data_IF_372667251230
#
_entry.id   IF_372667251230
#
_cell.length_a   1.000
_cell.length_b   1.000
_cell.length_c   1.000
_cell.angle_alpha   90.00
_cell.angle_beta   90.00
_cell.angle_gamma   90.00
#
_symmetry.space_group_name_H-M   'P 1'
#
loop_
_entity.id
_entity.type
_entity.pdbx_description
1 polymer ?
#
# COMPACT_ATOMS: atom_id res chain seq x y z
N UNK A 1 9.27 -33.03 -2.20
CA UNK A 1 8.25 -33.36 -1.49
C UNK A 1 6.74 -33.43 -2.51
N UNK A 2 5.81 -34.60 -2.91
CA UNK A 2 5.05 -34.52 -3.41
C UNK A 2 3.69 -34.89 -2.23
N UNK A 3 2.82 -33.92 -1.93
CA UNK A 3 1.42 -33.85 -1.85
C UNK A 3 0.58 -34.47 -2.52
N UNK A 4 0.58 -35.44 -2.60
CA UNK A 4 -0.85 -36.30 -3.27
C UNK A 4 -2.17 -36.17 -2.88
N UNK A 5 -2.57 -35.49 -3.85
CA UNK A 5 -4.49 -35.59 -3.22
C UNK A 5 -5.01 -37.45 -3.64
N UNK A 6 -5.91 -37.53 -2.59
CA UNK A 6 -6.82 -38.78 -2.68
C UNK A 6 -7.59 -39.22 -3.79
N UNK A 7 -7.45 -39.66 -4.85
CA UNK A 7 -8.43 -40.52 -5.81
C UNK A 7 -7.78 -41.25 -7.08
N UNK A 8 -8.73 -41.58 -7.83
CA UNK A 8 -7.95 -42.89 -8.36
C UNK A 8 -7.21 -42.43 -10.19
N UNK A 9 -7.06 -41.04 -9.91
CA UNK A 9 -5.85 -40.79 -10.96
C UNK A 9 -5.08 -40.85 -10.82
N UNK A 10 -4.55 -41.40 -9.98
CA UNK A 10 -2.99 -41.37 -9.09
C UNK A 10 -2.22 -42.84 -9.88
N UNK A 11 -3.15 -43.75 -9.97
CA UNK A 11 -2.88 -45.17 -10.56
C UNK A 11 -2.19 -45.18 -12.27
N UNK A 12 -2.62 -44.10 -13.13
CA UNK A 12 -2.71 -43.89 -14.05
C UNK A 12 -1.09 -43.46 -14.48
N UNK A 13 -0.59 -42.50 -13.43
CA UNK A 13 0.97 -41.96 -13.86
C UNK A 13 1.96 -42.86 -13.00
N UNK A 14 1.89 -43.73 -12.37
CA UNK A 14 3.30 -44.10 -11.45
C UNK A 14 3.85 -45.16 -12.38
N UNK A 15 3.74 -44.95 -13.76
CA UNK A 15 5.28 -45.01 -14.60
C UNK A 15 5.62 -44.12 -15.14
N UNK A 16 4.97 -42.50 -14.72
CA UNK A 16 5.55 -41.38 -15.04
C UNK A 16 7.14 -41.67 -14.98
N UNK A 17 7.80 -41.37 -16.11
CA UNK A 17 9.77 -41.02 -15.17
C UNK A 17 9.75 -39.63 -14.61
N UNK A 18 9.17 -38.50 -14.65
CA UNK A 18 9.03 -37.45 -13.22
C UNK A 18 8.78 -37.90 -12.54
N UNK A 19 8.25 -38.88 -11.73
CA UNK A 19 8.24 -39.46 -10.46
C UNK A 19 9.13 -39.90 -10.23
N UNK A 20 10.59 -40.79 -10.83
CA UNK A 20 11.40 -41.58 -10.45
C UNK A 20 12.57 -40.99 -9.75
N UNK A 21 12.67 -39.05 -9.19
CA UNK A 21 12.93 -38.26 -8.85
C UNK A 21 12.44 -38.02 -7.12
N UNK A 22 11.76 -38.85 -6.99
CA UNK A 22 10.64 -38.41 -5.66
C UNK A 22 11.85 -39.20 -4.71
N UNK A 23 12.07 -38.69 -3.24
CA UNK A 23 13.04 -39.18 -2.68
C UNK A 23 11.48 -39.74 -1.51
N UNK A 24 10.59 -39.23 -1.11
CA UNK A 24 9.72 -39.60 0.39
C UNK A 24 8.12 -39.01 -0.38
N UNK A 25 7.48 -40.22 -0.36
CA UNK A 25 6.03 -40.23 -0.49
C UNK A 25 5.29 -39.70 0.77
N UNK A 26 4.82 -38.80 1.03
CA UNK A 26 3.82 -38.39 2.36
C UNK A 26 2.12 -38.70 1.95
N UNK A 27 1.64 -39.50 2.19
CA UNK A 27 0.54 -39.85 2.57
C UNK A 27 -0.24 -40.22 3.56
N UNK A 28 -1.64 -39.43 3.40
CA UNK A 28 -2.62 -39.40 4.46
C UNK A 28 -3.62 -40.61 4.69
N UNK A 29 -3.51 -41.90 3.91
CA UNK A 29 -4.18 -42.90 4.05
C UNK A 29 -3.05 -44.01 3.05
N UNK A 30 -2.70 -45.18 3.53
CA UNK A 30 -1.79 -46.13 2.75
C UNK A 30 -2.88 -47.53 1.79
N UNK A 31 -3.19 -46.56 0.99
CA UNK A 31 -3.93 -47.82 -0.15
C UNK A 31 -2.87 -48.44 -1.43
N UNK A 32 -1.64 -47.61 -1.50
CA UNK A 32 -0.82 -48.29 -2.89
C UNK A 32 0.67 -47.52 -2.59
N UNK A 33 1.37 -48.53 -2.90
CA UNK A 33 2.65 -48.56 -2.88
C UNK A 33 3.73 -48.11 -4.09
N UNK A 34 3.90 -47.08 -4.69
CA UNK A 34 4.48 -46.59 -5.71
C UNK A 34 5.66 -47.25 -5.72
N UNK A 35 6.33 -47.71 -6.76
CA UNK A 35 7.46 -48.25 -7.51
C UNK A 35 7.79 -46.86 -8.59
N UNK A 36 9.47 -47.01 -8.79
CA UNK A 36 9.85 -46.10 -10.07
C UNK A 36 9.96 -46.86 -11.10
N UNK A 37 10.21 -46.39 -12.16
CA UNK A 37 10.44 -46.94 -13.39
C UNK A 37 11.25 -48.42 -13.66
N UNK A 38 12.47 -48.52 -12.49
CA UNK A 38 13.55 -49.00 -12.65
C UNK A 38 12.82 -49.92 -11.46
N UNK A 39 11.58 -50.18 -11.26
CA UNK A 39 10.75 -51.26 -10.32
C UNK A 39 11.50 -51.07 -8.51
N UNK A 40 12.22 -49.89 -8.41
CA UNK A 40 12.24 -49.98 -6.68
C UNK A 40 11.45 -48.80 -5.86
N UNK A 41 10.88 -49.65 -5.40
CA UNK A 41 9.25 -48.98 -4.39
C UNK A 41 9.99 -47.37 -3.95
N UNK A 42 9.25 -46.48 -3.94
CA UNK A 42 9.27 -45.11 -3.28
C UNK A 42 9.20 -45.37 -1.77
N UNK A 43 9.96 -45.21 -0.84
CA UNK A 43 9.64 -44.90 0.25
C UNK A 43 8.51 -43.67 0.67
N UNK A 44 7.62 -44.73 1.53
CA UNK A 44 6.32 -43.76 1.98
C UNK A 44 6.29 -43.64 4.02
N UNK A 45 5.85 -42.17 3.61
CA UNK A 45 5.36 -41.67 5.14
C UNK A 45 4.18 -41.59 5.07
N UNK A 46 3.31 -42.48 6.53
CA UNK A 46 2.00 -41.90 6.97
C UNK A 46 1.91 -40.78 7.84
N UNK A 47 1.20 -39.73 7.18
CA UNK A 47 0.70 -38.59 8.19
C UNK A 47 -0.35 -38.66 8.46
N UNK A 48 -0.79 -38.97 9.83
CA UNK A 48 -2.27 -38.89 10.28
C UNK A 48 -1.88 -37.59 11.14
N UNK A 49 -3.33 -36.73 10.93
CA UNK A 49 -3.36 -35.34 11.25
C UNK A 49 -4.40 -35.61 12.27
N UNK A 50 -4.28 -35.45 13.53
CA UNK A 50 -5.30 -35.83 14.60
C UNK A 50 -6.68 -34.71 14.14
N UNK A 51 -7.48 -35.78 14.40
CA UNK A 51 -8.69 -35.34 13.89
C UNK A 51 -9.22 -33.52 14.83
N UNK A 52 -8.83 -33.61 15.77
CA UNK A 52 -9.27 -31.55 16.44
C UNK A 52 -8.74 -30.98 15.74
N UNK A 53 -7.18 -31.05 14.82
CA UNK A 53 -6.49 -30.08 13.89
C UNK A 53 -7.54 -30.40 13.05
N UNK A 54 -7.78 -31.40 11.95
CA UNK A 54 -9.03 -31.19 10.98
C UNK A 54 -10.21 -30.56 11.42
N UNK A 55 -10.78 -30.59 12.57
CA UNK A 55 -12.02 -29.67 13.35
C UNK A 55 -11.42 -28.09 12.95
N UNK A 56 -10.51 -27.96 13.83
CA UNK A 56 -10.11 -26.82 13.96
C UNK A 56 -9.94 -26.13 12.78
N UNK A 57 -9.09 -26.60 11.70
CA UNK A 57 -9.10 -26.29 10.21
C UNK A 57 -10.01 -25.84 9.52
N UNK A 58 -11.06 -26.86 9.56
CA UNK A 58 -12.47 -26.80 9.41
C UNK A 58 -12.92 -25.36 9.98
N UNK A 59 -13.23 -25.23 11.36
CA UNK A 59 -13.70 -23.68 11.79
C UNK A 59 -12.54 -23.00 11.43
N UNK A 60 -11.49 -22.56 11.69
CA UNK A 60 -10.67 -21.79 10.71
C UNK A 60 -11.09 -20.92 9.17
N UNK A 61 -11.51 -22.03 8.71
CA UNK A 61 -11.26 -21.85 7.18
C UNK A 61 -13.22 -21.59 6.59
N UNK A 62 -13.93 -22.23 6.68
CA UNK A 62 -15.13 -22.49 6.60
C UNK A 62 -16.21 -21.23 7.62
N UNK A 63 -16.02 -21.28 8.58
CA UNK A 63 -16.80 -20.28 9.39
C UNK A 63 -17.14 -19.09 9.13
N UNK A 64 -18.53 -18.47 8.67
CA UNK A 64 -19.25 -17.44 8.87
C UNK A 64 -18.22 -16.45 8.72
N UNK A 65 -17.87 -16.22 10.02
CA UNK A 65 -17.29 -14.70 10.50
C UNK A 65 -16.38 -14.22 10.20
N UNK A 66 -16.31 -13.11 9.63
CA UNK A 66 -15.61 -12.37 8.73
C UNK A 66 -14.06 -12.41 9.20
N UNK A 67 -14.00 -12.67 10.71
CA UNK A 67 -12.58 -12.48 11.24
C UNK A 67 -12.55 -14.44 12.40
N UNK A 68 -12.47 -15.40 12.31
CA UNK A 68 -12.81 -16.54 12.90
C UNK A 68 -11.82 -16.43 14.51
N UNK A 69 -10.96 -16.10 14.27
CA UNK A 69 -9.66 -16.38 15.17
C UNK A 69 -9.60 -14.91 16.46
N UNK A 70 -10.69 -13.93 15.88
CA UNK A 70 -10.92 -12.56 16.86
C UNK A 70 -11.02 -13.30 18.36
N UNK A 71 -11.95 -13.70 18.63
CA UNK A 71 -12.77 -14.66 19.98
C UNK A 71 -11.57 -15.16 21.05
N UNK A 72 -10.34 -15.85 20.08
CA UNK A 72 -9.73 -16.53 20.74
C UNK A 72 -8.16 -15.55 21.05
N UNK A 73 -7.87 -14.33 20.13
CA UNK A 73 -6.59 -13.53 20.08
C UNK A 73 -6.25 -13.36 21.70
N UNK A 74 -6.89 -13.03 22.52
CA UNK A 74 -6.64 -12.78 24.22
C UNK A 74 -5.92 -13.99 25.12
N UNK A 75 -6.54 -15.14 24.01
CA UNK A 75 -5.28 -16.44 24.53
C UNK A 75 -3.96 -16.75 23.84
N UNK A 76 -3.56 -16.03 23.19
CA UNK A 76 -2.45 -16.04 22.54
C UNK A 76 -1.17 -15.01 23.59
N UNK A 77 0.19 -15.73 23.70
CA UNK A 77 0.97 -14.95 24.39
C UNK A 77 1.13 -13.32 23.57
N UNK A 78 1.78 -12.77 24.69
CA UNK A 78 1.23 -10.93 23.79
C UNK A 78 3.05 -10.81 23.03
N UNK A 79 3.73 -11.71 23.29
CA UNK A 79 5.36 -12.02 22.57
C UNK A 79 5.24 -12.86 20.95
N UNK A 80 4.28 -13.26 20.69
CA UNK A 80 3.85 -14.41 19.65
C UNK A 80 3.35 -13.09 18.79
N UNK A 81 2.12 -12.37 19.15
CA UNK A 81 1.37 -11.75 18.86
C UNK A 81 2.54 -10.39 18.08
N UNK A 82 3.50 -9.87 18.98
CA UNK A 82 4.80 -8.76 18.81
C UNK A 82 5.41 -9.04 17.94
N UNK A 83 6.24 -10.69 17.46
CA UNK A 83 6.49 -11.28 16.70
C UNK A 83 5.92 -11.42 15.38
N UNK A 84 4.85 -11.56 15.20
CA UNK A 84 4.12 -11.54 14.07
C UNK A 84 3.76 -10.42 13.05
N UNK A 85 3.24 -9.36 14.50
CA UNK A 85 3.35 -7.75 13.39
C UNK A 85 4.41 -7.20 13.26
N UNK A 86 5.52 -7.80 14.02
CA UNK A 86 7.09 -7.18 13.45
C UNK A 86 7.23 -7.57 11.96
N UNK A 87 6.62 -9.17 11.67
CA UNK A 87 7.31 -9.63 10.10
C UNK A 87 6.22 -8.98 9.52
N UNK A 88 5.30 -8.96 10.00
CA UNK A 88 3.72 -7.97 8.84
C UNK A 88 4.15 -6.98 8.29
N UNK A 89 4.80 -6.31 8.76
CA UNK A 89 5.45 -5.05 8.91
C UNK A 89 6.21 -4.95 7.79
N UNK A 90 7.40 -5.89 8.10
CA UNK A 90 8.58 -6.00 6.94
C UNK A 90 7.90 -7.05 6.20
N UNK A 91 7.21 -7.64 5.64
CA UNK A 91 6.52 -8.18 4.27
C UNK A 91 5.90 -7.07 3.79
N UNK A 92 4.78 -6.25 4.53
CA UNK A 92 4.39 -4.75 4.11
C UNK A 92 5.34 -3.93 3.31
N UNK A 93 6.29 -3.50 4.16
CA UNK A 93 7.37 -2.84 3.44
C UNK A 93 8.32 -3.42 2.31
N UNK A 94 8.16 -4.51 2.52
CA UNK A 94 9.04 -5.46 1.01
C UNK A 94 8.30 -4.98 -0.37
N UNK A 95 6.93 -5.66 -0.09
CA UNK A 95 5.73 -5.42 -1.06
C UNK A 95 5.91 -4.10 -1.42
N UNK A 96 5.92 -3.02 -0.96
CA UNK A 96 5.33 -1.58 -1.08
C UNK A 96 6.99 -1.22 -1.67
N UNK A 97 8.00 -1.40 -1.70
CA UNK A 97 9.14 -1.54 -2.25
C UNK A 97 9.61 -1.95 -4.03
N UNK A 98 8.52 -3.66 -3.85
CA UNK A 98 8.21 -3.54 -5.26
C UNK A 98 7.91 -3.01 -6.27
N UNK A 99 6.58 -2.39 -6.02
CA UNK A 99 6.27 -1.51 -6.14
C UNK A 99 7.06 -0.39 -7.23
N UNK A 100 8.09 0.50 -6.03
CA UNK A 100 8.87 1.65 -6.26
C UNK A 100 9.96 1.00 -7.41
N UNK A 101 10.37 -0.48 -7.11
CA UNK A 101 11.27 -0.24 -7.28
C UNK A 101 11.07 -1.28 -8.96
N UNK A 102 9.34 -1.59 -9.13
CA UNK A 102 9.00 -1.73 -10.89
C UNK A 102 9.04 -0.02 -11.42
N UNK A 103 8.76 0.95 -10.41
CA UNK A 103 9.49 2.21 -11.43
C UNK A 103 10.43 2.68 -11.58
N UNK A 104 11.37 2.52 -10.40
CA UNK A 104 12.78 2.74 -11.08
C UNK A 104 13.32 2.13 -12.25
N UNK A 105 12.70 1.24 -11.98
CA UNK A 105 13.18 0.22 -13.64
C UNK A 105 12.83 1.13 -14.96
N UNK A 106 11.15 1.08 -14.42
CA UNK A 106 10.84 1.93 -16.16
C UNK A 106 11.24 3.59 -16.34
N UNK A 107 11.50 4.06 -14.82
CA UNK A 107 12.29 5.34 -15.20
C UNK A 107 13.59 5.74 -15.33
N UNK A 108 14.90 5.09 -15.41
CA UNK A 108 15.99 4.38 -15.69
C UNK A 108 16.83 4.92 -14.36
N UNK A 109 16.02 4.59 -13.03
CA UNK A 109 16.63 4.52 -11.76
C UNK A 109 16.77 6.28 -11.25
N UNK A 110 15.95 7.07 -11.92
CA UNK A 110 15.47 8.47 -11.52
C UNK A 110 14.59 8.44 -9.97
N UNK A 111 15.05 8.67 -8.90
CA UNK A 111 14.91 8.60 -7.58
C UNK A 111 13.70 10.25 -7.52
N UNK A 112 13.77 11.05 -8.03
CA UNK A 112 12.99 12.13 -7.95
C UNK A 112 11.59 11.94 -8.78
N UNK A 113 11.88 11.56 -9.88
CA UNK A 113 10.61 11.28 -11.09
C UNK A 113 9.85 10.27 -9.98
N UNK A 114 10.12 9.16 -9.41
CA UNK A 114 10.18 7.88 -8.57
C UNK A 114 9.08 8.82 -7.36
N UNK A 115 9.75 9.21 -6.62
CA UNK A 115 8.82 9.95 -6.04
C UNK A 115 8.03 10.60 -5.91
N UNK A 116 7.96 11.64 -7.10
CA UNK A 116 7.07 12.50 -7.57
C UNK A 116 5.87 11.79 -7.63
N UNK A 117 5.87 10.69 -8.90
CA UNK A 117 5.09 9.87 -9.29
C UNK A 117 4.14 9.18 -8.06
N UNK A 118 4.97 8.56 -6.74
CA UNK A 118 4.48 8.12 -5.79
C UNK A 118 4.10 9.53 -4.98
N UNK A 119 4.65 10.19 -4.97
CA UNK A 119 3.79 11.23 -3.85
C UNK A 119 2.33 11.72 -4.60
N UNK A 120 2.43 11.81 -5.99
CA UNK A 120 1.29 12.68 -6.52
C UNK A 120 0.20 11.47 -6.58
N UNK A 121 0.31 10.09 -6.61
CA UNK A 121 -0.26 9.00 -6.44
C UNK A 121 -1.07 9.55 -5.04
N UNK A 122 -0.31 9.20 -3.91
CA UNK A 122 -0.90 9.37 -2.31
C UNK A 122 -1.70 10.92 -2.26
N UNK A 123 -1.63 11.65 -2.98
CA UNK A 123 -2.31 13.45 -3.11
C UNK A 123 -3.83 12.46 -3.32
N UNK A 124 -3.88 11.57 -4.00
CA UNK A 124 -5.46 11.28 -4.52
C UNK A 124 -6.06 10.33 -2.94
N UNK A 125 -5.42 10.24 -1.77
CA UNK A 125 -5.57 9.86 -0.70
C UNK A 125 -6.90 8.18 -0.86
N UNK A 126 -6.07 7.46 -1.18
CA UNK A 126 -6.88 6.32 -1.68
C UNK A 126 -7.83 6.29 -2.96
N UNK A 127 -9.11 7.33 -2.91
CA UNK A 127 -10.32 7.23 -3.73
C UNK A 127 -9.46 8.04 -5.43
N UNK A 128 -9.20 8.92 -5.14
CA UNK A 128 -8.22 9.07 -6.03
C UNK A 128 -6.55 8.74 -6.48
N UNK A 129 -6.27 7.94 -6.48
CA UNK A 129 -4.54 7.54 -6.48
C UNK A 129 -4.60 6.99 -7.83
N UNK A 130 -5.08 6.64 -8.57
CA UNK A 130 -4.94 6.09 -9.95
C UNK A 130 -5.31 7.29 -10.95
N UNK A 131 -5.75 8.19 -10.70
CA UNK A 131 -6.41 9.32 -11.10
C UNK A 131 -4.47 10.26 -11.46
N UNK A 132 -4.43 10.60 -10.00
CA UNK A 132 -3.21 11.22 -9.60
C UNK A 132 -1.70 10.29 -9.95
N UNK A 133 -2.57 8.91 -10.22
CA UNK A 133 -0.74 8.23 -10.98
C UNK A 133 -0.80 8.80 -12.24
N UNK A 134 -2.06 8.34 -12.70
CA UNK A 134 -2.03 9.05 -14.10
C UNK A 134 -1.41 10.29 -14.58
N UNK A 135 -2.08 11.08 -13.54
CA UNK A 135 -1.14 12.92 -13.82
C UNK A 135 -0.08 12.65 -13.90
N UNK A 136 0.40 12.31 -13.15
CA UNK A 136 2.14 12.41 -12.89
C UNK A 136 2.99 11.76 -14.11
N UNK A 137 2.35 10.55 -14.24
CA UNK A 137 2.45 9.60 -15.50
C UNK A 137 2.56 10.92 -16.91
N UNK A 138 1.62 11.65 -16.63
CA UNK A 138 1.62 12.12 -17.76
C UNK A 138 2.26 13.07 -18.32
N UNK A 139 2.39 13.97 -16.55
CA UNK A 139 3.61 15.27 -16.73
C UNK A 139 4.68 14.87 -16.25
N UNK A 140 5.45 14.77 -16.69
CA UNK A 140 7.59 14.92 -16.25
C UNK A 140 7.38 15.61 -15.67
N UNK A 141 7.99 15.51 -14.28
CA UNK A 141 8.65 16.60 -13.14
C UNK A 141 10.00 17.60 -13.78
N UNK A 142 10.67 17.14 -14.86
CA UNK A 142 11.48 18.18 -15.33
C UNK A 142 10.78 19.05 -16.21
N UNK A 143 9.01 19.23 -16.72
CA UNK A 143 8.41 20.23 -17.00
C UNK A 143 8.00 20.69 -15.80
N UNK A 144 7.77 20.30 -14.74
CA UNK A 144 7.11 21.46 -13.82
C UNK A 144 8.44 22.04 -12.97
N UNK A 145 9.84 21.14 -12.93
CA UNK A 145 11.23 22.14 -13.18
C UNK A 145 11.18 23.40 -13.60
N UNK A 146 11.44 23.10 -14.47
CA UNK A 146 11.04 24.29 -15.88
C UNK A 146 10.51 25.26 -15.77
N UNK A 147 9.51 25.14 -15.11
CA UNK A 147 8.46 26.54 -14.79
C UNK A 147 8.30 26.82 -13.30
N UNK A 148 9.29 26.50 -12.56
CA UNK A 148 9.44 26.82 -11.27
C UNK A 148 9.34 27.88 -10.48
N UNK A 149 9.85 29.18 -11.58
CA UNK A 149 9.58 30.53 -10.67
C UNK A 149 8.13 31.00 -11.01
N UNK A 150 7.44 30.37 -11.58
CA UNK A 150 5.79 30.90 -11.83
C UNK A 150 4.59 29.55 -11.05
N UNK A 151 3.84 29.83 -10.05
CA UNK A 151 3.24 29.48 -9.38
C UNK A 151 1.72 29.26 -10.62
N UNK A 152 0.73 29.92 -11.37
CA UNK A 152 0.24 29.86 -12.67
C UNK A 152 0.51 29.18 -13.56
N UNK A 153 2.03 28.99 -13.70
CA UNK A 153 2.50 28.21 -14.65
C UNK A 153 2.00 26.31 -14.41
N UNK A 154 3.11 26.26 -12.68
CA UNK A 154 2.48 24.90 -12.98
C UNK A 154 1.18 24.75 -12.09
N UNK A 155 0.38 25.37 -11.62
CA UNK A 155 -1.08 25.02 -11.18
C UNK A 155 -1.46 24.93 -12.61
N UNK A 156 -1.43 25.43 -14.08
CA UNK A 156 -1.67 25.28 -14.98
C UNK A 156 -1.41 23.94 -15.77
N UNK A 157 -0.58 23.80 -15.95
CA UNK A 157 -0.25 22.47 -16.31
C UNK A 157 -0.24 21.53 -15.43
N UNK A 158 -1.31 21.12 -13.96
CA UNK A 158 -1.21 20.50 -13.40
C UNK A 158 -3.02 19.98 -13.63
N UNK A 159 -3.59 21.20 -13.40
CA UNK A 159 -5.19 21.63 -13.81
C UNK A 159 -5.23 20.79 -15.43
N UNK A 160 -4.66 21.63 -16.12
CA UNK A 160 -4.94 21.45 -17.47
C UNK A 160 -4.56 19.95 -17.70
N UNK A 161 -3.28 19.05 -17.84
CA UNK A 161 -3.06 17.51 -17.92
C UNK A 161 -4.03 16.67 -16.65
N UNK A 162 -4.62 17.56 -15.99
CA UNK A 162 -5.81 16.70 -15.88
C UNK A 162 -6.91 16.45 -15.98
N UNK A 163 -7.28 17.34 -17.20
CA UNK A 163 -8.76 17.42 -17.92
C UNK A 163 -9.13 18.48 -17.05
N UNK A 164 -9.08 19.13 -15.97
CA UNK A 164 -9.65 20.23 -15.26
C UNK A 164 -10.02 21.69 -15.73
N UNK A 165 -9.47 21.88 -16.82
CA UNK A 165 -9.49 23.54 -17.37
C UNK A 165 -9.93 23.26 -18.84
N UNK A 166 -10.82 22.37 -19.31
CA UNK A 166 -11.30 21.74 -20.63
C UNK A 166 -13.06 23.04 -21.07
N UNK A 167 -13.64 23.32 -19.27
CA UNK A 167 -14.66 23.64 -19.18
C UNK A 167 -15.11 25.06 -19.50
N UNK A 168 -15.96 25.60 -20.42
CA UNK A 168 -15.94 27.14 -19.95
C UNK A 168 -16.91 27.65 -18.55
N UNK A 169 -15.80 28.62 -18.38
CA UNK A 169 -15.90 29.14 -17.03
C UNK A 169 -15.70 30.45 -17.25
N UNK A 170 -16.55 31.76 -16.04
CA UNK A 170 -16.26 33.25 -16.33
C UNK A 170 -15.14 33.11 -15.40
N UNK A 171 -14.81 32.18 -14.21
CA UNK A 171 -13.74 32.89 -13.53
C UNK A 171 -12.63 33.36 -13.78
N UNK A 172 -11.57 34.55 -13.29
CA UNK A 172 -10.72 35.19 -13.90
C UNK A 172 -9.66 34.32 -13.61
N UNK A 173 -9.52 33.77 -13.05
CA UNK A 173 -7.97 32.87 -12.49
C UNK A 173 -7.80 31.56 -13.69
N UNK A 174 -9.91 30.73 -13.41
CA UNK A 174 -9.45 29.58 -14.45
C UNK A 174 -8.97 29.65 -15.74
N UNK A 175 -9.46 31.13 -15.78
CA UNK A 175 -9.19 31.92 -17.74
C UNK A 175 -7.28 31.79 -17.74
N UNK A 176 -7.08 32.52 -16.82
CA UNK A 176 -5.25 32.83 -16.48
C UNK A 176 -4.77 31.27 -16.88
N UNK A 177 -5.44 29.97 -16.21
CA UNK A 177 -4.99 29.09 -16.33
C UNK A 177 -4.99 27.94 -17.35
N UNK A 178 -6.14 28.19 -17.99
CA UNK A 178 -5.98 27.70 -19.40
C UNK A 178 -5.58 27.69 -20.35
N UNK A 179 -5.18 29.76 -20.08
CA UNK A 179 -4.20 30.27 -21.40
C UNK A 179 -2.58 29.74 -21.18
N UNK A 180 -2.22 29.91 -19.87
CA UNK A 180 -0.78 29.57 -19.68
C UNK A 180 -0.59 27.97 -20.08
N UNK A 181 -1.79 27.08 -19.84
CA UNK A 181 -1.98 26.07 -20.26
C UNK A 181 -1.66 25.42 -21.51
N UNK A 182 -2.86 26.67 -22.50
CA UNK A 182 -2.60 26.22 -23.69
C UNK A 182 -0.89 26.51 -24.29
N UNK A 183 -0.54 27.45 -23.45
CA UNK A 183 1.12 27.73 -24.14
C UNK A 183 1.96 26.81 -23.63
N UNK A 184 1.75 26.11 -22.20
CA UNK A 184 2.51 25.06 -22.15
C UNK A 184 2.58 23.74 -22.76
N UNK A 185 1.30 23.28 -22.81
CA UNK A 185 1.06 22.11 -23.76
C UNK A 185 1.75 22.14 -25.23
N UNK A 186 1.57 23.01 -25.99
CA UNK A 186 2.43 23.31 -26.97
C UNK A 186 4.11 23.22 -26.64
N UNK A 187 4.38 24.02 -25.82
CA UNK A 187 6.07 24.02 -25.28
C UNK A 187 6.38 22.92 -24.82
N UNK A 188 5.59 21.93 -24.65
CA UNK A 188 6.25 20.79 -23.72
C UNK A 188 5.39 19.37 -24.50
N UNK A 189 5.07 19.77 -25.33
CA UNK A 189 4.23 18.62 -26.14
C UNK A 189 3.20 17.64 -25.11
N UNK A 190 2.36 18.35 -24.51
CA UNK A 190 1.57 17.44 -24.01
C UNK A 190 -0.30 17.63 -24.48
N UNK A 191 -0.30 16.30 -23.57
CA UNK A 191 -1.98 15.80 -24.07
C UNK A 191 -2.60 15.57 -22.30
N UNK A 192 -3.81 16.74 -22.43
CA UNK A 192 -4.39 16.12 -21.22
C UNK A 192 -4.71 14.85 -21.29
N UNK A 193 -5.65 14.55 -19.84
CA UNK A 193 -5.78 12.79 -20.13
C UNK A 193 -7.45 12.94 -20.15
N UNK A 194 -7.68 12.35 -21.17
CA UNK A 194 -9.04 12.06 -21.81
C UNK A 194 -9.80 11.25 -21.13
N UNK A 195 -9.91 10.34 -20.67
CA UNK A 195 -11.04 9.25 -20.34
C UNK A 195 -10.33 9.25 -18.71
N UNK A 196 -10.80 10.13 -17.77
CA UNK A 196 -10.19 9.95 -16.82
C UNK A 196 -10.92 10.77 -15.61
N UNK A 197 -11.82 10.48 -14.89
CA UNK A 197 -12.44 11.48 -14.20
C UNK A 197 -12.05 11.24 -12.54
N UNK A 198 -11.63 12.64 -12.00
CA UNK A 198 -11.11 12.89 -10.68
C UNK A 198 -12.64 12.53 -9.99
N UNK A 199 -13.11 11.51 -8.81
CA UNK A 199 -14.37 11.31 -7.71
C UNK A 199 -14.65 12.48 -6.98
N UNK A 200 -15.65 13.81 -7.13
CA UNK A 200 -15.90 14.00 -6.32
C UNK A 200 -16.50 13.75 -5.03
N UNK A 201 -17.49 13.12 -5.36
CA UNK A 201 -18.78 12.51 -4.82
C UNK A 201 -17.80 11.56 -3.33
N UNK A 202 -19.01 11.73 -1.92
CA UNK A 202 -18.85 11.11 -1.03
C UNK A 202 -17.13 11.76 -0.14
N UNK A 203 -16.39 12.48 -0.71
CA UNK A 203 -15.46 13.00 0.13
C UNK A 203 -15.52 14.67 0.49
N UNK A 204 -15.16 14.94 1.42
CA UNK A 204 -15.06 16.06 2.37
C UNK A 204 -14.67 17.02 1.12
N UNK A 205 -14.85 18.39 1.46
CA UNK A 205 -14.32 19.55 0.73
C UNK A 205 -12.86 19.56 0.50
N UNK A 206 -12.00 19.39 1.94
CA UNK A 206 -10.91 19.57 2.24
C UNK A 206 -10.13 18.48 1.22
N UNK A 207 -10.42 17.09 0.67
CA UNK A 207 -10.38 16.21 0.52
C UNK A 207 -10.72 16.48 -1.77
N UNK A 208 -11.14 17.42 -1.97
CA UNK A 208 -11.50 17.64 -3.35
C UNK A 208 -10.22 17.67 -4.15
N UNK A 209 -10.12 17.03 -5.57
CA UNK A 209 -9.09 16.78 -6.17
C UNK A 209 -8.36 18.39 -6.78
N UNK A 210 -8.92 19.06 -6.85
CA UNK A 210 -9.05 20.75 -7.15
C UNK A 210 -8.08 20.87 -6.17
N UNK A 211 -8.64 21.28 -4.78
CA UNK A 211 -7.58 21.25 -3.70
C UNK A 211 -6.41 20.29 -3.46
N UNK A 212 -6.46 19.86 -3.97
CA UNK A 212 -5.30 18.86 -3.88
C UNK A 212 -4.27 18.77 -5.22
N UNK A 213 -4.59 18.92 -6.49
CA UNK A 213 -3.98 19.66 -6.86
C UNK A 213 -3.44 20.81 -6.85
N UNK A 214 -4.07 21.72 -6.47
CA UNK A 214 -3.41 23.46 -5.63
C UNK A 214 -2.39 22.78 -4.84
N UNK A 215 -2.20 21.89 -4.00
CA UNK A 215 -2.15 22.05 -2.97
C UNK A 215 0.01 21.17 -3.22
N UNK A 216 -0.22 20.18 -4.39
CA UNK A 216 0.66 19.56 -4.85
C UNK A 216 1.45 20.42 -6.04
N UNK A 217 0.91 21.69 -6.58
CA UNK A 217 1.19 22.74 -7.54
C UNK A 217 2.11 23.34 -6.09
N UNK A 218 1.56 24.10 -5.28
CA UNK A 218 2.40 25.10 -4.07
C UNK A 218 3.85 23.97 -3.82
N UNK A 219 3.83 22.92 -3.29
CA UNK A 219 4.71 22.20 -3.41
C UNK A 219 5.98 22.12 -4.38
N UNK A 220 5.66 21.88 -5.78
CA UNK A 220 6.32 22.00 -6.53
C UNK A 220 7.00 23.60 -6.95
N UNK A 221 6.42 24.55 -6.61
CA UNK A 221 6.96 25.58 -6.53
C UNK A 221 8.17 26.15 -5.65
N UNK A 222 7.99 25.89 -4.38
CA UNK A 222 9.07 25.61 -3.04
C UNK A 222 10.10 24.74 -3.30
N UNK A 223 9.77 23.69 -3.90
CA UNK A 223 10.81 22.46 -3.95
C UNK A 223 11.61 21.73 -4.94
N UNK A 224 12.48 21.80 -5.45
CA UNK A 224 13.02 21.03 -6.74
C UNK A 224 13.15 20.20 -6.87
N UNK A 225 13.98 19.45 -5.66
CA UNK A 225 14.44 18.27 -5.10
C UNK A 225 13.84 17.78 -3.43
N UNK A 226 12.21 17.60 -3.82
CA UNK A 226 12.39 17.05 -2.07
C UNK A 226 12.34 15.89 -1.82
N UNK A 227 12.45 15.18 -2.60
CA UNK A 227 12.96 13.82 -2.13
C UNK A 227 14.53 13.99 -1.32
N UNK A 228 15.58 15.08 -1.74
CA UNK A 228 17.14 15.40 -1.23
C UNK A 228 16.82 15.41 -0.14
N UNK A 229 16.08 16.61 0.57
CA UNK A 229 15.43 17.14 1.43
C UNK A 229 14.86 16.08 2.69
N UNK A 230 13.99 15.28 2.18
CA UNK A 230 13.58 14.00 2.69
C UNK A 230 14.59 13.17 3.49
N UNK A 231 15.62 13.08 2.41
CA UNK A 231 16.58 11.68 2.55
C UNK A 231 17.37 12.88 3.74
N UNK A 232 17.60 13.89 3.76
CA UNK A 232 18.76 14.60 4.95
C UNK A 232 17.69 14.72 6.09
N UNK A 233 16.43 14.78 6.19
CA UNK A 233 15.58 15.38 7.40
C UNK A 233 15.72 14.34 8.61
N UNK A 234 15.79 14.39 9.94
CA UNK A 234 15.73 13.29 10.76
C UNK A 234 14.80 13.52 11.60
N UNK A 235 13.62 14.14 11.73
CA UNK A 235 12.51 13.90 12.09
C UNK A 235 11.26 13.76 11.54
N UNK A 236 9.98 13.54 11.68
CA UNK A 236 8.67 12.96 11.43
C UNK A 236 8.34 14.91 11.54
N UNK A 237 8.26 15.34 12.30
CA UNK A 237 7.94 17.40 12.62
C UNK A 237 8.76 17.61 11.32
N UNK A 238 10.04 17.54 10.98
CA UNK A 238 10.90 18.40 10.06
C UNK A 238 10.19 17.81 8.79
N UNK A 239 10.30 16.62 8.34
CA UNK A 239 9.39 16.45 7.44
C UNK A 239 7.93 16.73 6.92
N UNK A 240 7.04 17.19 8.10
CA UNK A 240 5.70 17.47 7.77
C UNK A 240 6.14 18.98 7.68
N UNK A 241 6.98 19.89 7.69
CA UNK A 241 7.36 21.36 7.46
C UNK A 241 7.54 21.37 6.24
N UNK A 242 8.11 20.51 5.40
CA UNK A 242 8.51 20.32 3.98
C UNK A 242 6.54 19.77 3.45
N UNK A 243 5.54 19.83 3.67
CA UNK A 243 4.30 19.70 3.08
C UNK A 243 3.45 20.86 3.81
N UNK A 244 3.56 21.40 4.64
CA UNK A 244 2.40 21.90 5.00
C UNK A 244 3.01 23.70 4.76
N UNK A 245 2.72 23.47 3.04
CA UNK A 245 2.51 25.08 2.30
C UNK A 245 1.20 25.05 1.74
N UNK A 246 1.25 26.42 2.25
CA UNK A 246 -0.52 27.21 1.53
C UNK A 246 -0.45 27.21 0.25
N UNK A 247 -1.34 26.24 -0.73
CA UNK A 247 -2.05 27.17 -1.83
C UNK A 247 -1.46 28.17 -2.40
N UNK A 248 -2.31 28.72 -3.85
CA UNK A 248 -1.98 30.04 -4.15
C UNK A 248 -3.44 30.43 -3.18
N UNK A 249 -3.26 32.14 -3.04
CA UNK A 249 -4.47 32.86 -2.43
C UNK A 249 -5.69 33.00 -2.78
N UNK A 250 -6.13 32.39 -4.22
CA UNK A 250 -7.07 31.91 -5.07
C UNK A 250 -7.93 30.80 -3.79
N UNK A 251 -7.13 30.04 -3.93
CA UNK A 251 -7.61 28.98 -2.82
C UNK A 251 -7.96 28.89 -1.25
N UNK A 252 -7.64 30.11 -0.89
CA UNK A 252 -7.79 30.86 -0.04
C UNK A 252 -9.54 30.86 0.96
N UNK A 253 -10.05 31.27 -0.48
CA UNK A 253 -11.75 31.27 -0.68
C UNK A 253 -12.11 30.56 -1.58
N UNK A 254 -11.93 29.37 -2.53
CA UNK A 254 -12.23 27.98 -2.84
C UNK A 254 -11.52 26.57 -2.66
N UNK A 255 -12.54 25.85 -2.98
CA UNK A 255 -12.19 24.16 -2.83
C UNK A 255 -12.58 23.70 -4.29
N UNK A 256 -13.21 24.36 -5.18
CA UNK A 256 -13.38 23.98 -6.69
C UNK A 256 -13.61 25.00 -7.29
N UNK A 257 -13.10 25.54 -8.90
CA UNK A 257 -13.46 26.97 -9.38
C UNK A 257 -15.14 27.44 -9.25
N UNK A 258 -15.92 26.51 -9.25
CA UNK A 258 -17.46 27.05 -9.39
C UNK A 258 -17.75 27.70 -8.25
N UNK A 259 -17.88 27.41 -7.11
CA UNK A 259 -17.93 27.39 -5.56
C UNK A 259 -16.96 28.40 -4.82
N UNK A 260 -17.24 29.34 -4.15
CA UNK A 260 -16.42 30.16 -2.90
C UNK A 260 -17.07 29.26 -1.39
N UNK A 261 -15.88 29.27 -0.85
CA UNK A 261 -16.23 29.10 0.71
C UNK A 261 -15.76 30.31 1.58
N UNK A 262 -16.05 30.05 2.61
CA UNK A 262 -15.48 31.36 3.74
C UNK A 262 -13.93 30.94 3.76
N UNK A 263 -13.53 32.38 4.02
CA UNK A 263 -11.64 32.61 3.69
C UNK A 263 -11.15 31.88 4.77
N UNK A 264 -10.12 30.85 4.37
CA UNK A 264 -9.16 29.66 5.07
C UNK A 264 -8.48 29.43 4.48
N UNK A 265 -6.45 30.02 5.39
CA UNK A 265 -5.85 28.91 5.04
C UNK A 265 -6.16 27.50 4.74
N UNK A 266 -5.68 26.95 3.73
CA UNK A 266 -5.91 25.02 3.18
C UNK A 266 -4.67 24.34 2.90
N UNK A 267 -3.90 24.63 4.30
CA UNK A 267 -3.02 23.64 3.96
C UNK A 267 -3.28 22.04 4.44
N UNK A 268 -2.44 21.04 4.48
CA UNK A 268 -2.46 19.74 4.42
C UNK A 268 -2.62 19.42 6.26
N UNK A 269 -3.96 18.93 6.11
CA UNK A 269 -4.00 18.43 7.90
C UNK A 269 -3.09 17.59 8.16
N UNK A 270 -2.91 17.27 9.79
CA UNK A 270 -1.91 16.11 10.30
C UNK A 270 -2.32 15.05 9.71
N UNK A 271 -3.55 14.76 9.64
CA UNK A 271 -3.95 13.44 9.53
C UNK A 271 -3.73 12.97 7.69
N UNK A 272 -3.83 13.98 7.11
CA UNK A 272 -3.47 13.70 5.48
C UNK A 272 -1.64 13.93 5.38
N UNK A 273 -0.86 14.42 6.14
CA UNK A 273 0.46 14.33 6.58
C UNK A 273 0.97 13.08 6.77
N UNK A 274 0.46 12.19 7.77
CA UNK A 274 0.71 10.76 8.71
C UNK A 274 0.50 10.82 7.07
N UNK A 275 -0.82 10.18 6.76
CA UNK A 275 -1.12 9.20 5.33
C UNK A 275 -0.19 9.35 4.52
N UNK A 276 0.72 10.73 3.98
CA UNK A 276 2.06 10.43 3.30
C UNK A 276 2.76 10.63 3.71
N UNK A 277 3.01 10.45 4.62
CA UNK A 277 4.71 10.16 5.66
C UNK A 277 4.45 8.26 5.56
N UNK A 278 3.60 7.99 5.95
CA UNK A 278 3.47 6.53 5.54
C UNK A 278 3.40 5.57 4.74
N UNK A 279 2.25 6.15 2.99
CA UNK A 279 2.13 5.32 2.18
C UNK A 279 3.46 6.31 0.86
N UNK A 280 4.18 7.14 1.18
CA UNK A 280 5.12 7.65 0.46
C UNK A 280 6.33 7.38 1.20
N UNK A 281 6.86 8.55 2.00
CA UNK A 281 8.08 8.36 2.86
C UNK A 281 8.39 7.41 3.12
N UNK A 282 8.02 6.87 3.90
CA UNK A 282 8.76 5.69 4.43
C UNK A 282 8.64 4.36 3.25
N UNK A 283 8.67 3.94 2.32
CA UNK A 283 7.99 3.35 1.54
C UNK A 283 9.57 3.37 0.63
N UNK A 284 9.73 5.12 0.27
CA UNK A 284 10.51 6.03 -0.43
C UNK A 284 11.65 5.61 0.56
N UNK A 285 12.01 5.61 1.74
CA UNK A 285 13.70 5.70 2.75
C UNK A 285 13.81 4.19 2.66
N UNK A 286 12.67 3.35 2.61
CA UNK A 286 13.13 1.83 2.69
C UNK A 286 13.59 1.65 1.42
N UNK A 287 12.80 1.40 0.28
CA UNK A 287 13.35 1.04 -1.27
C UNK A 287 14.98 1.77 -1.32
N UNK A 288 14.94 3.14 -0.46
CA UNK A 288 16.27 3.37 -1.17
C UNK A 288 17.47 3.17 -0.02
N UNK A 289 17.21 2.84 0.80
CA UNK A 289 18.38 1.80 1.98
C UNK A 289 18.46 0.50 1.23
N UNK A 290 17.23 -0.35 0.87
CA UNK A 290 17.79 -1.62 0.09
C UNK A 290 18.55 -1.81 -1.14
N UNK A 291 18.00 -0.75 -1.72
CA UNK A 291 18.55 -0.41 -3.55
C UNK A 291 19.78 -0.06 -3.22
N UNK A 292 20.25 1.13 -2.56
CA UNK A 292 21.77 1.75 -2.05
C UNK A 292 22.39 0.49 -0.86
N UNK A 293 22.20 -0.29 -0.64
CA UNK A 293 22.82 -1.03 0.13
C UNK A 293 22.88 -0.23 1.93
N UNK A 294 22.31 0.37 2.16
CA UNK A 294 22.39 1.60 3.07
C UNK A 294 21.30 1.36 3.92
N UNK A 295 21.56 0.24 4.94
CA UNK A 295 21.05 0.18 6.38
C UNK A 295 19.89 1.45 6.86
N UNK A 296 20.97 2.01 7.32
CA UNK A 296 20.15 3.39 8.26
C UNK A 296 19.29 4.01 7.36
N UNK A 297 18.65 4.03 6.65
CA UNK A 297 17.69 4.39 5.95
C UNK A 297 16.25 3.43 5.84
N UNK A 298 16.87 1.86 5.96
CA UNK A 298 15.52 1.16 6.21
C UNK A 298 15.30 1.36 8.09
N UNK A 299 15.98 1.39 8.73
CA UNK A 299 15.78 1.46 10.35
C UNK A 299 14.98 2.85 10.59
N UNK A 300 15.53 4.54 9.47
CA UNK A 300 14.60 5.59 9.69
C UNK A 300 13.21 5.34 9.43
N UNK A 301 13.09 4.95 8.23
CA UNK A 301 12.09 4.55 7.46
C UNK A 301 10.84 3.50 9.00
N UNK A 302 11.54 2.66 9.48
CA UNK A 302 10.50 2.00 11.13
C UNK A 302 10.46 3.23 11.60
N UNK A 303 11.79 3.60 12.21
CA UNK A 303 11.21 4.59 13.67
C UNK A 303 10.44 6.15 13.06
N UNK A 304 9.98 6.18 11.67
CA UNK A 304 9.45 6.95 11.35
C UNK A 304 8.11 6.72 11.41
N UNK A 305 7.29 5.54 11.15
CA UNK A 305 5.96 4.83 11.83
C UNK A 305 6.19 4.54 13.18
N UNK A 306 7.52 4.49 13.94
CA UNK A 306 6.91 4.06 15.51
C UNK A 306 6.80 5.93 15.96
N UNK A 307 6.80 7.02 15.55
CA UNK A 307 7.05 8.41 15.81
C UNK A 307 5.28 8.81 15.33
N UNK A 308 4.82 8.08 14.29
CA UNK A 308 3.76 8.66 14.21
C UNK A 308 2.05 7.64 14.73
N UNK A 309 1.22 8.48 15.16
CA UNK A 309 0.01 7.37 15.80
C UNK A 309 -0.77 6.68 14.90
N UNK A 310 -1.54 5.61 15.35
CA UNK A 310 -2.32 4.53 14.81
C UNK A 310 -2.64 5.15 13.84
N UNK A 311 -3.31 4.76 12.53
CA UNK A 311 -4.46 4.67 11.37
C UNK A 311 -5.21 4.51 12.08
N UNK A 312 -6.48 5.78 12.22
CA UNK A 312 -7.73 5.22 12.54
C UNK A 312 -8.97 4.70 11.09
N UNK A 313 -8.77 3.89 11.26
CA UNK A 313 -9.97 2.79 10.29
C UNK A 313 -10.90 1.48 10.48
N UNK A 314 -11.47 1.13 10.15
CA UNK A 314 -12.13 -0.19 10.33
C UNK A 314 -11.28 -1.32 10.97
N UNK A 315 -10.63 -1.75 10.17
CA UNK A 315 -9.26 -2.80 10.12
C UNK A 315 -8.27 -2.65 11.91
N UNK A 316 -7.85 -1.37 11.75
CA UNK A 316 -7.46 -1.32 13.21
C UNK A 316 -8.04 -1.28 14.12
N UNK A 317 -9.72 -0.81 14.52
CA UNK A 317 -10.64 -0.43 15.51
C UNK A 317 -11.03 -2.46 15.73
N UNK A 318 -11.21 -3.35 14.53
CA UNK A 318 -11.10 -4.43 14.62
C UNK A 318 -10.51 -5.61 15.56
N UNK A 319 -9.18 -5.44 15.38
CA UNK A 319 -8.48 -5.61 15.94
C UNK A 319 -7.76 -5.38 17.20
N UNK A 320 -8.17 -4.01 17.74
CA UNK A 320 -7.85 -3.32 18.89
C UNK A 320 -9.10 -4.01 19.58
N UNK A 321 -9.98 -4.03 19.41
CA UNK A 321 -11.38 -4.16 20.22
C UNK A 321 -10.94 -5.84 20.72
N UNK A 322 -10.36 -6.66 20.03
CA UNK A 322 -10.14 -8.39 19.94
C UNK A 322 -8.82 -8.03 20.84
N UNK A 323 -8.47 -7.18 21.06
CA UNK A 323 -7.31 -7.38 22.11
C UNK A 323 -5.95 -6.97 21.90
N UNK A 324 -5.52 -6.52 20.53
CA UNK A 324 -4.03 -6.75 19.97
C UNK A 324 -3.96 -4.80 20.45
N UNK A 325 -2.98 -4.73 21.03
CA UNK A 325 -2.61 -3.44 21.14
C UNK A 325 -1.64 -2.73 20.18
N UNK A 326 -2.12 -1.58 19.52
CA UNK A 326 -1.65 -0.77 18.62
C UNK A 326 -1.68 0.44 19.06
N UNK A 327 -0.07 0.98 19.04
CA UNK A 327 0.73 2.39 19.78
C UNK A 327 1.17 3.36 18.68
N UNK A 328 1.34 2.86 17.66
CA UNK A 328 1.82 3.58 16.63
C UNK A 328 1.24 2.77 15.06
N UNK A 329 1.93 3.91 14.06
CA UNK A 329 1.41 3.33 12.33
C UNK A 329 1.82 2.24 11.70
N UNK A 330 3.28 1.63 12.65
CA UNK A 330 3.80 0.38 12.30
C UNK A 330 3.01 0.01 12.73
N UNK A 331 2.28 -0.57 13.65
CA UNK A 331 1.41 -1.84 14.05
C UNK A 331 0.31 -1.98 13.35
N UNK A 332 -0.03 -0.06 13.20
CA UNK A 332 -1.73 -0.29 11.77
C UNK A 332 -1.22 -0.82 10.72
N UNK A 333 -0.23 -0.63 9.99
CA UNK A 333 0.52 -0.89 9.23
C UNK A 333 0.20 -2.73 9.07
N UNK A 334 1.22 -3.35 10.26
CA UNK A 334 1.05 -4.85 9.97
C UNK A 334 -0.29 -5.20 10.48
N UNK A 335 -1.48 -4.38 10.92
CA UNK A 335 -2.44 -5.07 10.82
C UNK A 335 -3.38 -5.15 9.72
N UNK A 336 -3.37 -3.83 8.60
CA UNK A 336 -3.37 -4.03 7.63
C UNK A 336 -3.66 -4.73 6.30
N UNK A 337 -1.84 -5.10 6.70
CA UNK A 337 -1.14 -6.33 5.94
C UNK A 337 -2.02 -7.59 6.34
N UNK A 338 -2.07 -8.07 7.79
CA UNK A 338 -2.61 -9.18 8.43
C UNK A 338 -3.91 -9.07 7.89
N UNK A 339 -4.84 -8.27 7.55
CA UNK A 339 -6.13 -8.33 6.81
C UNK A 339 -6.23 -8.89 5.18
N UNK A 340 -5.39 -8.14 4.69
CA UNK A 340 -5.72 -8.03 3.24
C UNK A 340 -5.05 -9.51 2.86
N UNK A 341 -3.60 -9.34 2.93
CA UNK A 341 -3.14 -10.68 2.47
C UNK A 341 -2.95 -11.98 3.21
N UNK A 342 -3.36 -12.35 4.38
CA UNK A 342 -3.68 -13.04 5.23
C UNK A 342 -5.60 -13.89 5.54
N UNK A 343 -5.97 -12.46 6.62
CA UNK A 343 -7.60 -12.88 6.18
C UNK A 343 -8.40 -13.34 5.52
N UNK A 344 -8.12 -11.76 4.68
CA UNK A 344 -9.21 -12.12 3.80
C UNK A 344 -9.24 -12.88 2.44
N UNK A 345 -7.76 -13.35 2.37
CA UNK A 345 -7.40 -14.57 1.34
C UNK A 345 -7.49 -16.38 2.29
N UNK A 346 -8.34 -15.98 2.86
CA UNK A 346 -8.52 -17.07 3.77
C UNK A 346 -6.83 -18.17 3.88
N UNK A 347 -5.56 -17.21 4.24
CA UNK A 347 -4.75 -17.79 4.65
C UNK A 347 -4.47 -18.50 6.20
N UNK A 348 -5.23 -18.69 6.65
CA UNK A 348 -5.12 -18.64 8.28
C UNK A 348 -4.23 -19.94 8.63
N UNK A 349 -3.93 -20.80 7.90
CA UNK A 349 -2.60 -22.20 7.93
C UNK A 349 -1.34 -21.40 8.20
N UNK A 350 -1.09 -20.44 7.28
CA UNK A 350 -0.01 -19.46 7.02
C UNK A 350 0.10 -18.49 7.90
N UNK A 351 -0.87 -18.01 8.81
CA UNK A 351 -1.03 -17.09 9.92
C UNK A 351 -0.44 -17.96 11.03
N UNK A 352 0.51 -16.55 11.52
CA UNK A 352 1.32 -17.25 12.78
C UNK A 352 0.19 -17.52 14.16
N UNK A 353 -1.07 -16.80 14.12
CA UNK A 353 -2.21 -16.20 15.18
C UNK A 353 -3.10 -17.91 14.94
N UNK A 354 -3.08 -17.89 13.23
CA UNK A 354 -3.89 -19.00 13.00
C UNK A 354 -3.42 -20.49 13.62
N UNK A 355 -2.22 -20.47 13.31
CA UNK A 355 -1.19 -21.64 13.43
C UNK A 355 -1.04 -21.76 14.88
N UNK A 356 -1.13 -20.90 15.78
CA UNK A 356 -1.48 -21.26 17.65
C UNK A 356 -2.32 -21.79 18.07
N UNK A 357 -3.67 -21.18 17.02
CA UNK A 357 -5.26 -21.85 17.38
C UNK A 357 -4.82 -23.00 17.48
N UNK A 358 -4.29 -23.73 16.47
CA UNK A 358 -4.42 -24.98 15.65
C UNK A 358 -3.32 -25.97 16.90
N UNK A 359 -2.74 -25.08 17.81
CA UNK A 359 -2.01 -26.08 18.72
C UNK A 359 -2.74 -25.76 19.95
N UNK A 360 -3.34 -24.83 20.13
CA UNK A 360 -4.42 -24.48 21.20
C UNK A 360 -5.97 -25.30 21.19
N UNK A 361 -5.90 -26.52 21.71
CA UNK A 361 -7.06 -27.52 21.38
C UNK A 361 -8.73 -26.61 21.30
N UNK A 362 -9.12 -26.51 20.07
CA UNK A 362 -10.20 -25.23 20.18
C UNK A 362 -11.26 -26.09 20.63
N UNK A 363 -11.61 -27.15 21.02
CA UNK A 363 -12.58 -28.40 21.35
C UNK A 363 -12.95 -28.11 22.61
N UNK A 364 -12.04 -27.43 23.68
CA UNK A 364 -12.36 -28.08 25.34
C UNK A 364 -13.66 -26.79 25.91
N UNK A 365 -13.62 -25.83 25.46
CA UNK A 365 -14.87 -25.11 26.00
C UNK A 365 -16.22 -24.58 25.12
N UNK A 366 -17.07 -26.21 25.68
CA UNK A 366 -18.17 -25.64 24.98
C UNK A 366 -19.00 -27.27 24.91
N UNK A 367 -18.82 -27.45 26.15
CA UNK A 367 -20.36 -28.09 26.86
C UNK A 367 -21.05 -27.62 27.81
#
# INVERSE_FOLDING_TARGET
ILIGLVGSEMCIRDRDKAYDCVILHIIGFNDFQPVRTNGNPIPQMLLTVPENILRSIDWLLYREAALPCLDHITGIAPLHIACWMEALLSERLERKTHDIFLLLDAYQTDWNEVFYITLTRNFGFGVNNDAFERLAKSLPLRCIQKQRNSHSQIEAMLFGQAGMLEEENDDHYYRLLQREYDFLRHKFGLSPMEDFVFKNLRTRPVNFPYLKVAQLAALWVRYDTLFSAILEARSTGEIKKYFRIPPSGYWETHYHFRYASPRKEKTIGENALNILLINTVVPMLFAYGLHNKRPEYCERATRLLESIPPEKNTIVTTFYNAGITVRHAGDSQALIQLKREYCEKKKCLYCRIGFRMLKTTIGQKSV
#
